data_IF_125657017697
#
_entry.id   IF_125657017697
#
_cell.length_a   1.000
_cell.length_b   1.000
_cell.length_c   1.000
_cell.angle_alpha   90.00
_cell.angle_beta   90.00
_cell.angle_gamma   90.00
#
_symmetry.space_group_name_H-M   'P 1'
#
loop_
_entity.id
_entity.type
_entity.pdbx_description
1 polymer ?
#
# COMPACT_ATOMS: atom_id res chain seq x y z
N UNK A 1 -31.48 35.87 -29.51
CA UNK A 1 -31.53 34.09 -29.36
C UNK A 1 -33.01 33.52 -30.18
N UNK A 2 -32.14 32.87 -31.49
CA UNK A 2 -33.38 32.24 -32.25
C UNK A 2 -33.37 30.72 -31.83
N UNK A 3 -34.37 29.79 -31.98
CA UNK A 3 -34.14 28.69 -31.91
C UNK A 3 -34.70 27.78 -32.49
N UNK A 4 -34.26 26.65 -33.17
CA UNK A 4 -35.27 26.10 -34.68
C UNK A 4 -34.95 24.47 -33.38
N UNK A 5 -36.00 24.04 -33.22
CA UNK A 5 -36.37 22.42 -33.16
C UNK A 5 -36.75 21.62 -33.93
N UNK A 6 -36.39 20.50 -34.20
CA UNK A 6 -36.99 19.37 -35.14
C UNK A 6 -37.24 17.58 -34.58
N UNK A 7 -37.72 17.02 -35.10
CA UNK A 7 -38.21 15.78 -34.61
C UNK A 7 -38.40 15.44 -33.18
N UNK A 8 -38.56 16.42 -32.08
CA UNK A 8 -38.68 16.33 -31.10
C UNK A 8 -40.23 15.53 -30.22
N UNK A 9 -40.29 14.82 -29.95
CA UNK A 9 -41.67 14.23 -29.70
C UNK A 9 -42.77 14.23 -30.07
N UNK A 10 -43.64 15.03 -30.24
CA UNK A 10 -44.75 15.74 -30.58
C UNK A 10 -44.26 16.99 -31.30
N UNK A 11 -43.31 17.43 -31.96
CA UNK A 11 -42.63 18.45 -32.64
C UNK A 11 -42.16 18.06 -33.59
N UNK A 12 -42.45 18.29 -35.03
CA UNK A 12 -41.70 18.09 -35.90
C UNK A 12 -41.32 18.97 -36.47
N UNK A 13 -41.71 20.18 -36.57
CA UNK A 13 -40.54 21.33 -36.61
C UNK A 13 -41.17 22.75 -35.65
N UNK A 14 -40.69 23.72 -35.08
CA UNK A 14 -40.64 24.57 -33.81
C UNK A 14 -39.72 25.91 -34.27
N UNK A 15 -39.91 26.65 -34.23
CA UNK A 15 -39.30 28.09 -34.28
C UNK A 15 -39.79 29.14 -33.08
N UNK A 16 -38.82 29.37 -32.26
CA UNK A 16 -38.97 30.17 -31.64
C UNK A 16 -37.86 31.49 -30.96
N UNK A 17 -38.08 32.88 -31.23
CA UNK A 17 -37.44 33.71 -29.97
C UNK A 17 -37.23 33.99 -28.61
N UNK A 18 -36.01 34.13 -28.42
CA UNK A 18 -35.81 34.56 -26.70
C UNK A 18 -35.40 36.06 -26.54
N UNK A 19 -36.30 36.94 -26.56
CA UNK A 19 -36.02 38.20 -26.27
C UNK A 19 -34.60 37.85 -24.78
N UNK A 20 -33.05 38.79 -24.87
CA UNK A 20 -32.23 38.56 -24.01
C UNK A 20 -32.49 40.16 -22.81
N UNK A 21 -32.68 39.62 -21.66
CA UNK A 21 -32.84 40.38 -20.19
C UNK A 21 -34.24 40.85 -20.24
N UNK A 22 -35.01 39.82 -21.10
CA UNK A 22 -36.59 40.06 -21.03
C UNK A 22 -37.27 38.86 -20.28
N UNK A 23 -38.52 38.63 -19.80
CA UNK A 23 -39.36 37.71 -19.55
C UNK A 23 -40.28 36.84 -20.41
N UNK A 24 -39.63 35.93 -20.95
CA UNK A 24 -40.31 35.68 -22.67
C UNK A 24 -41.19 34.82 -21.96
N UNK A 25 -42.31 34.83 -22.17
CA UNK A 25 -43.41 33.93 -21.83
C UNK A 25 -43.94 33.84 -23.15
N UNK A 26 -44.38 31.80 -23.17
CA UNK A 26 -44.86 31.32 -24.41
C UNK A 26 -46.49 30.54 -23.75
N UNK A 27 -47.03 30.83 -24.37
CA UNK A 27 -48.64 29.95 -23.98
C UNK A 27 -48.90 29.26 -24.94
N UNK A 28 -49.23 28.07 -24.69
CA UNK A 28 -50.22 27.50 -25.56
C UNK A 28 -51.10 26.23 -24.85
N UNK A 29 -52.23 25.86 -25.42
CA UNK A 29 -52.81 24.65 -25.04
C UNK A 29 -51.68 23.41 -24.55
N UNK A 30 -52.86 23.05 -23.71
CA UNK A 30 -52.61 21.19 -22.88
C UNK A 30 -51.74 20.24 -24.80
N UNK A 31 -50.50 19.73 -24.70
CA UNK A 31 -50.49 18.73 -25.60
C UNK A 31 -49.90 19.39 -26.98
N UNK A 32 -49.70 21.09 -26.88
CA UNK A 32 -49.06 21.59 -27.93
C UNK A 32 -47.23 21.22 -27.81
N UNK A 33 -46.89 20.54 -26.79
CA UNK A 33 -45.09 20.58 -26.87
C UNK A 33 -44.64 21.39 -26.46
N UNK A 34 -45.30 22.39 -25.38
CA UNK A 34 -44.63 23.27 -24.18
C UNK A 34 -43.42 22.95 -23.38
N UNK A 35 -43.46 21.59 -22.74
CA UNK A 35 -42.69 20.71 -22.02
C UNK A 35 -41.74 19.68 -22.79
N UNK A 36 -41.83 19.70 -24.17
CA UNK A 36 -40.98 19.24 -25.44
C UNK A 36 -40.13 19.98 -25.39
N UNK A 37 -39.89 21.73 -25.68
CA UNK A 37 -39.44 23.02 -26.10
C UNK A 37 -38.57 23.21 -25.02
N UNK A 38 -39.05 23.07 -24.07
CA UNK A 38 -38.47 23.36 -22.32
C UNK A 38 -37.17 22.28 -22.42
N UNK A 39 -37.66 20.65 -22.53
CA UNK A 39 -36.53 19.78 -22.17
C UNK A 39 -35.64 19.69 -23.65
N UNK A 40 -36.01 19.91 -25.29
CA UNK A 40 -35.09 19.90 -25.91
C UNK A 40 -34.07 21.46 -25.86
N UNK A 41 -34.62 22.81 -25.06
CA UNK A 41 -33.40 23.57 -24.87
C UNK A 41 -32.48 23.25 -23.81
N UNK A 42 -32.96 22.23 -22.54
CA UNK A 42 -32.17 22.21 -21.47
C UNK A 42 -30.76 20.77 -21.62
N UNK A 43 -31.29 19.93 -23.02
CA UNK A 43 -30.48 19.10 -23.67
C UNK A 43 -29.85 19.50 -24.61
N UNK A 44 -29.85 21.13 -24.77
CA UNK A 44 -28.87 21.18 -25.54
C UNK A 44 -27.56 21.42 -26.26
N UNK A 45 -26.56 20.69 -25.03
CA UNK A 45 -25.49 20.78 -25.32
C UNK A 45 -24.97 19.30 -24.67
N UNK A 46 -26.06 18.32 -24.55
CA UNK A 46 -26.12 17.18 -24.46
C UNK A 46 -26.77 16.06 -25.06
N UNK A 47 -26.32 15.58 -26.67
CA UNK A 47 -26.49 14.83 -27.55
C UNK A 47 -27.32 13.47 -27.02
N UNK A 48 -27.14 12.87 -26.07
CA UNK A 48 -27.26 11.55 -25.48
C UNK A 48 -28.87 11.93 -24.41
N UNK A 49 -28.73 13.02 -24.04
CA UNK A 49 -30.13 13.02 -23.52
C UNK A 49 -31.44 13.71 -24.31
N UNK A 50 -30.41 14.40 -25.51
CA UNK A 50 -31.65 15.03 -26.61
C UNK A 50 -32.07 13.58 -27.15
N UNK A 51 -31.14 12.36 -27.33
CA UNK A 51 -31.76 11.26 -27.68
C UNK A 51 -33.04 10.73 -27.57
N UNK A 52 -33.46 11.35 -25.95
CA UNK A 52 -34.68 10.35 -25.28
C UNK A 52 -35.59 11.75 -25.63
N UNK A 53 -35.98 12.77 -26.28
CA UNK A 53 -36.92 13.15 -26.85
C UNK A 53 -37.18 12.48 -28.85
N UNK A 54 -36.96 11.58 -28.98
CA UNK A 54 -37.14 10.51 -30.06
C UNK A 54 -38.77 10.71 -30.38
N UNK A 55 -39.19 11.20 -31.65
CA UNK A 55 -40.60 10.96 -31.64
C UNK A 55 -41.24 9.35 -31.99
N UNK A 56 -42.58 9.39 -31.11
CA UNK A 56 -43.22 7.85 -30.94
C UNK A 56 -42.82 7.42 -32.60
N UNK A 57 -43.54 7.74 -33.41
CA UNK A 57 -43.58 7.69 -34.82
C UNK A 57 -42.34 7.22 -35.47
N UNK A 58 -41.60 7.20 -34.90
CA UNK A 58 -39.89 7.02 -35.12
C UNK A 58 -39.26 5.92 -34.34
N UNK A 59 -40.19 5.56 -33.75
CA UNK A 59 -39.46 4.66 -32.74
C UNK A 59 -39.19 3.12 -33.10
N UNK A 60 -40.65 3.13 -33.74
CA UNK A 60 -40.58 1.39 -34.74
C UNK A 60 -39.38 1.38 -35.99
N UNK A 61 -40.42 2.55 -36.96
CA UNK A 61 -39.57 2.29 -38.16
C UNK A 61 -39.34 3.98 -38.51
N UNK A 62 -37.64 3.64 -38.91
CA UNK A 62 -37.05 5.31 -39.19
C UNK A 62 -36.47 5.01 -40.42
N UNK A 63 -36.66 5.55 -42.15
CA UNK A 63 -36.39 5.09 -42.92
C UNK A 63 -35.19 6.46 -43.21
N UNK A 64 -35.79 7.29 -42.81
CA UNK A 64 -34.86 8.10 -43.13
C UNK A 64 -34.03 8.65 -42.05
N UNK A 65 -33.92 8.16 -41.06
CA UNK A 65 -32.82 7.72 -40.16
C UNK A 65 -32.85 9.08 -39.01
N UNK A 66 -34.22 10.13 -39.38
CA UNK A 66 -34.47 11.36 -38.56
C UNK A 66 -33.70 11.09 -37.44
N UNK A 67 -33.35 12.21 -36.43
CA UNK A 67 -32.96 12.27 -35.11
C UNK A 67 -34.17 13.65 -34.64
N UNK A 68 -33.70 13.97 -32.92
CA UNK A 68 -33.81 15.17 -32.40
C UNK A 68 -32.84 16.14 -32.60
N UNK A 69 -33.27 17.30 -33.27
CA UNK A 69 -32.58 18.21 -33.35
C UNK A 69 -33.07 19.62 -32.57
N UNK A 70 -31.61 20.38 -31.67
CA UNK A 70 -31.86 21.68 -31.77
C UNK A 70 -31.06 22.74 -32.34
N UNK A 71 -31.44 23.76 -32.74
CA UNK A 71 -30.01 25.08 -33.35
C UNK A 71 -30.77 25.92 -32.60
N UNK A 72 -29.24 26.59 -32.00
CA UNK A 72 -29.82 27.87 -31.59
C UNK A 72 -28.71 29.07 -32.39
N UNK A 73 -29.00 30.52 -31.89
CA UNK A 73 -28.11 31.62 -32.64
C UNK A 73 -27.30 31.56 -31.82
N UNK A 74 -27.02 31.38 -30.72
CA UNK A 74 -26.19 31.81 -29.36
C UNK A 74 -25.94 30.65 -28.39
N UNK A 75 -24.54 30.36 -28.33
CA UNK A 75 -24.61 29.41 -26.93
C UNK A 75 -24.87 29.36 -25.97
N UNK A 76 -25.82 28.40 -25.81
CA UNK A 76 -26.72 28.19 -24.49
C UNK A 76 -25.64 27.64 -23.40
N UNK A 77 -25.00 28.53 -22.36
CA UNK A 77 -24.02 27.54 -21.21
C UNK A 77 -24.54 26.88 -20.16
N UNK A 78 -25.81 27.21 -19.59
CA UNK A 78 -26.35 26.79 -18.67
C UNK A 78 -27.76 26.89 -18.41
N UNK A 79 -29.16 25.62 -18.28
CA UNK A 79 -30.46 26.05 -18.20
C UNK A 79 -30.73 25.30 -17.34
N UNK A 80 -31.30 26.28 -16.03
CA UNK A 80 -32.11 25.85 -14.69
C UNK A 80 -33.55 25.80 -15.23
N UNK A 81 -33.81 24.34 -14.71
CA UNK A 81 -35.75 24.36 -14.94
C UNK A 81 -36.37 24.16 -13.99
N UNK A 82 -37.12 25.13 -13.76
CA UNK A 82 -38.00 25.22 -12.20
C UNK A 82 -39.55 24.23 -12.56
N UNK A 83 -39.07 23.08 -11.94
CA UNK A 83 -39.84 21.92 -12.87
C UNK A 83 -41.16 21.55 -11.28
N UNK A 84 -41.69 20.29 -11.61
CA UNK A 84 -42.30 19.46 -10.28
C UNK A 84 -41.11 19.02 -9.50
N UNK A 85 -40.34 17.95 -10.88
CA UNK A 85 -38.86 17.69 -10.52
C UNK A 85 -38.30 18.08 -9.15
N UNK A 86 -37.86 19.30 -9.77
CA UNK A 86 -37.07 20.50 -8.46
C UNK A 86 -37.69 20.95 -7.82
N UNK A 87 -38.83 21.07 -7.68
CA UNK A 87 -39.95 21.30 -6.29
C UNK A 87 -39.80 20.29 -5.74
N UNK A 88 -39.99 18.98 -6.14
CA UNK A 88 -39.49 17.61 -5.10
C UNK A 88 -38.39 17.40 -4.26
N UNK A 89 -37.18 17.73 -4.85
CA UNK A 89 -35.55 18.01 -4.44
C UNK A 89 -35.92 18.70 -2.84
N UNK A 90 -36.93 19.48 -2.40
CA UNK A 90 -36.70 20.45 -1.59
C UNK A 90 -37.80 20.11 -0.42
N UNK A 91 -39.17 19.65 -1.01
CA UNK A 91 -40.50 19.55 -0.16
C UNK A 91 -40.77 18.54 0.31
N UNK A 92 -40.31 17.01 0.15
CA UNK A 92 -40.67 16.09 0.67
C UNK A 92 -39.27 15.02 0.83
N UNK A 93 -38.21 15.38 1.22
CA UNK A 93 -37.17 14.65 1.41
C UNK A 93 -37.49 13.74 3.30
N UNK A 94 -37.25 12.49 3.56
CA UNK A 94 -37.64 11.96 4.35
C UNK A 94 -36.89 12.07 5.92
N UNK A 95 -35.93 12.61 5.95
CA UNK A 95 -34.76 12.42 6.69
C UNK A 95 -34.25 13.94 6.92
N UNK A 96 -33.99 14.82 6.08
CA UNK A 96 -33.88 16.10 5.78
C UNK A 96 -34.53 17.23 5.25
N UNK A 97 -34.30 18.18 5.53
CA UNK A 97 -35.55 19.76 5.29
C UNK A 97 -34.81 20.24 3.96
N UNK A 98 -33.22 19.75 3.65
CA UNK A 98 -32.76 20.36 2.24
C UNK A 98 -31.22 19.62 2.19
N UNK A 99 -30.98 18.65 1.44
CA UNK A 99 -29.98 18.16 1.16
C UNK A 99 -28.88 18.62 1.03
N UNK A 100 -27.69 18.01 1.86
CA UNK A 100 -26.17 18.59 2.34
C UNK A 100 -26.48 20.19 2.54
N UNK A 101 -26.98 19.90 3.57
CA UNK A 101 -27.82 21.07 4.78
C UNK A 101 -26.85 21.43 5.11
N UNK A 102 -24.90 20.89 5.42
CA UNK A 102 -24.18 20.94 6.33
C UNK A 102 -23.29 22.07 5.31
N UNK A 103 -23.39 22.06 4.26
CA UNK A 103 -22.47 22.74 3.23
C UNK A 103 -23.36 23.95 2.86
N UNK A 104 -24.50 23.78 2.92
CA UNK A 104 -25.82 25.27 3.19
C UNK A 104 -25.53 26.08 4.02
N UNK A 105 -25.47 25.53 5.70
CA UNK A 105 -25.93 26.37 6.70
C UNK A 105 -24.31 26.21 7.68
N UNK A 106 -23.56 25.61 7.68
CA UNK A 106 -22.43 24.93 8.47
C UNK A 106 -21.26 25.08 7.89
N UNK A 107 -20.91 25.00 6.37
CA UNK A 107 -19.69 24.67 5.82
C UNK A 107 -19.42 26.14 5.52
N UNK A 108 -19.33 27.30 6.40
CA UNK A 108 -19.33 28.93 6.30
C UNK A 108 -17.64 28.93 5.27
N UNK A 109 -17.56 30.21 5.41
CA UNK A 109 -15.98 30.47 5.38
C UNK A 109 -14.79 30.21 6.30
N UNK A 110 -15.48 30.60 7.63
CA UNK A 110 -15.03 30.59 8.56
C UNK A 110 -14.63 29.22 9.32
N UNK A 111 -15.47 28.33 8.97
CA UNK A 111 -15.32 26.84 8.92
C UNK A 111 -14.28 26.20 8.31
N UNK A 112 -14.36 26.79 6.63
CA UNK A 112 -12.93 26.14 5.85
C UNK A 112 -11.84 26.88 6.28
N UNK A 113 -11.73 28.40 6.73
CA UNK A 113 -10.57 28.55 7.47
C UNK A 113 -10.23 27.90 8.60
N UNK A 114 -10.83 27.40 9.16
CA UNK A 114 -10.45 26.66 10.76
C UNK A 114 -9.83 25.17 10.61
N UNK A 115 -10.67 24.90 9.56
CA UNK A 115 -10.89 23.72 9.23
C UNK A 115 -8.82 23.43 8.02
N UNK A 116 -8.41 24.40 7.71
CA UNK A 116 -7.60 24.79 6.89
C UNK A 116 -6.09 24.82 7.87
N UNK A 117 -6.45 25.90 8.87
CA UNK A 117 -5.46 25.90 9.97
C UNK A 117 -5.05 24.81 10.99
N UNK A 118 -6.13 23.76 11.35
CA UNK A 118 -6.41 22.53 11.67
C UNK A 118 -5.45 22.18 10.91
N UNK A 119 -5.62 21.49 9.64
CA UNK A 119 -4.38 20.78 8.66
C UNK A 119 -3.47 21.42 8.73
N UNK A 120 -3.37 22.39 8.77
CA UNK A 120 -1.45 23.16 8.56
C UNK A 120 -1.12 22.97 10.02
N UNK A 121 -1.68 22.67 11.14
CA UNK A 121 -1.16 22.41 12.75
C UNK A 121 -0.68 21.20 12.36
N UNK A 122 -1.26 20.06 11.98
CA UNK A 122 -1.25 18.98 11.82
C UNK A 122 -0.26 18.11 10.67
N UNK A 123 -0.08 19.49 9.69
CA UNK A 123 0.75 19.11 8.87
C UNK A 123 2.17 18.73 8.81
N UNK A 124 2.38 19.13 9.44
CA UNK A 124 4.41 18.68 9.89
C UNK A 124 4.35 17.23 10.81
N UNK A 125 3.55 17.14 11.41
CA UNK A 125 3.26 15.64 12.14
C UNK A 125 2.79 14.62 11.03
N UNK A 126 1.99 14.80 10.38
CA UNK A 126 1.26 13.52 9.43
C UNK A 126 3.06 13.65 8.46
N UNK A 127 3.59 14.59 8.18
CA UNK A 127 4.84 14.68 7.22
C UNK A 127 5.69 13.48 7.89
N UNK A 128 6.36 14.05 8.88
CA UNK A 128 7.45 13.30 9.69
C UNK A 128 6.59 11.93 9.84
N UNK A 129 5.49 11.12 9.46
CA UNK A 129 5.48 9.80 9.87
C UNK A 129 5.05 9.05 8.13
N UNK A 130 5.00 10.44 7.13
CA UNK A 130 4.73 9.84 6.01
C UNK A 130 6.03 9.86 5.07
N UNK A 131 6.96 10.86 5.06
CA UNK A 131 8.38 10.91 3.82
C UNK A 131 9.22 11.03 5.02
N UNK A 132 9.61 9.70 5.66
CA UNK A 132 10.50 9.79 6.99
C UNK A 132 11.42 8.24 6.56
N UNK A 133 12.71 8.13 5.56
CA UNK A 133 13.09 7.02 5.12
C UNK A 133 14.12 6.82 6.26
N UNK A 134 14.23 7.47 7.13
CA UNK A 134 15.19 6.81 8.62
C UNK A 134 13.97 5.76 9.55
N UNK A 135 12.88 6.85 9.84
CA UNK A 135 11.67 5.92 10.21
C UNK A 135 11.27 4.70 9.16
N UNK A 136 11.15 4.58 8.31
CA UNK A 136 11.12 3.62 6.99
C UNK A 136 12.44 2.22 7.23
N UNK A 137 13.41 3.18 7.54
CA UNK A 137 14.61 2.33 7.61
C UNK A 137 14.52 1.42 9.41
N UNK A 138 14.09 2.34 10.18
CA UNK A 138 13.78 1.54 11.57
C UNK A 138 12.72 0.61 11.70
N UNK A 139 11.48 0.63 11.12
CA UNK A 139 10.84 -0.18 11.02
C UNK A 139 11.06 -1.43 10.19
N UNK A 140 11.79 -1.31 9.21
CA UNK A 140 12.55 -2.50 8.11
C UNK A 140 13.06 -2.88 9.19
N UNK A 141 14.44 -2.80 9.63
CA UNK A 141 15.30 -3.56 10.78
C UNK A 141 14.54 -4.33 12.11
N UNK A 142 13.21 -3.28 12.55
CA UNK A 142 12.39 -4.18 13.95
C UNK A 142 11.64 -5.17 12.86
N UNK A 143 10.84 -5.04 12.26
CA UNK A 143 10.14 -6.12 11.42
C UNK A 143 11.45 -7.34 11.29
N UNK A 144 12.51 -7.23 10.49
CA UNK A 144 13.04 -8.24 10.39
C UNK A 144 14.07 -9.17 11.50
N UNK A 145 14.42 -7.91 12.48
CA UNK A 145 14.83 -9.00 13.70
C UNK A 145 13.88 -9.57 14.85
N UNK A 146 12.68 -8.77 14.55
CA UNK A 146 11.39 -9.54 15.21
C UNK A 146 10.60 -10.48 14.36
N UNK A 147 10.68 -10.62 13.00
CA UNK A 147 9.93 -11.77 11.83
C UNK A 147 11.14 -12.89 12.48
N UNK A 148 12.64 -13.04 12.73
CA UNK A 148 13.50 -13.85 13.02
C UNK A 148 13.08 -14.52 14.05
N UNK A 149 12.02 -13.90 15.39
CA UNK A 149 11.60 -14.38 16.57
C UNK A 149 10.14 -14.99 16.58
N UNK A 150 9.47 -16.20 16.86
CA UNK A 150 8.45 -15.79 16.99
C UNK A 150 7.86 -16.27 18.52
N UNK A 151 6.61 -16.14 19.01
CA UNK A 151 6.48 -16.46 19.85
C UNK A 151 5.34 -17.71 20.55
N UNK A 152 5.43 -18.11 21.20
CA UNK A 152 4.20 -19.15 21.78
C UNK A 152 3.25 -18.80 23.09
N UNK A 153 2.63 -19.75 23.34
CA UNK A 153 2.10 -19.94 24.81
C UNK A 153 2.57 -19.98 26.18
N UNK A 154 4.17 -20.60 25.56
CA UNK A 154 5.49 -21.27 26.73
C UNK A 154 6.35 -20.18 26.79
N UNK A 155 6.44 -19.02 26.06
CA UNK A 155 7.89 -18.49 25.76
C UNK A 155 8.16 -18.34 23.92
N UNK A 156 9.45 -18.42 23.72
CA UNK A 156 10.08 -18.04 22.34
C UNK A 156 9.88 -19.52 21.65
N UNK A 157 9.63 -19.89 20.24
CA UNK A 157 9.56 -21.00 19.68
C UNK A 157 10.62 -20.93 19.27
N UNK A 158 11.65 -22.50 19.63
CA UNK A 158 12.78 -23.01 19.43
C UNK A 158 12.41 -22.91 17.90
N UNK A 159 11.38 -23.25 17.27
CA UNK A 159 11.30 -23.17 15.24
C UNK A 159 12.01 -22.45 15.07
N UNK A 160 11.47 -20.98 15.32
CA UNK A 160 12.19 -19.65 14.63
C UNK A 160 13.41 -19.23 14.27
N UNK A 161 13.56 -18.82 13.47
CA UNK A 161 14.63 -19.04 12.34
C UNK A 161 15.86 -18.29 13.51
N UNK A 162 15.50 -17.28 13.83
CA UNK A 162 16.63 -16.78 14.96
C UNK A 162 16.89 -17.67 16.08
N UNK A 163 15.73 -18.54 16.60
CA UNK A 163 16.51 -19.67 17.62
C UNK A 163 16.85 -20.80 17.17
N UNK A 164 17.07 -20.88 16.02
CA UNK A 164 17.75 -22.18 14.87
C UNK A 164 19.17 -21.57 15.07
N UNK A 165 19.09 -20.36 14.40
CA UNK A 165 20.60 -19.78 14.38
C UNK A 165 21.37 -19.61 15.24
N UNK A 166 20.99 -19.65 16.80
CA UNK A 166 21.64 -19.64 18.07
C UNK A 166 21.74 -20.69 18.56
N UNK A 167 21.18 -21.41 17.98
CA UNK A 167 20.87 -22.26 18.91
C UNK A 167 22.39 -23.61 19.21
N UNK A 168 23.08 -23.42 18.50
CA UNK A 168 24.59 -24.16 17.95
C UNK A 168 25.37 -22.99 18.55
N UNK A 169 25.39 -21.64 19.18
CA UNK A 169 26.16 -20.85 19.06
C UNK A 169 27.18 -20.24 17.93
N UNK A 170 28.08 -19.07 18.63
CA UNK A 170 28.48 -18.63 17.34
C UNK A 170 29.43 -18.90 16.63
N UNK A 171 29.46 -20.27 15.71
CA UNK A 171 30.78 -20.75 15.53
C UNK A 171 31.70 -20.34 14.54
N UNK A 172 31.22 -18.59 14.08
CA UNK A 172 32.34 -18.03 13.12
C UNK A 172 32.93 -17.08 14.11
N UNK A 173 32.14 -16.80 14.97
CA UNK A 173 33.70 -16.19 16.21
C UNK A 173 34.43 -17.89 16.90
N UNK A 174 33.78 -18.72 17.17
CA UNK A 174 33.87 -19.45 18.01
C UNK A 174 34.01 -21.01 17.25
N UNK A 175 35.20 -21.14 16.25
CA UNK A 175 35.34 -21.96 15.25
C UNK A 175 35.92 -23.77 15.73
N UNK A 176 34.81 -24.70 15.51
CA UNK A 176 35.10 -25.98 16.06
C UNK A 176 36.82 -26.47 15.90
N UNK A 177 37.10 -26.87 16.74
CA UNK A 177 38.56 -27.87 17.11
C UNK A 177 38.65 -28.32 16.00
N UNK A 178 40.26 -28.14 15.40
CA UNK A 178 40.18 -28.69 13.65
C UNK A 178 39.77 -28.05 12.29
N UNK A 179 39.42 -27.08 12.70
CA UNK A 179 38.59 -26.43 11.50
C UNK A 179 39.51 -25.00 11.16
N UNK A 180 40.70 -24.38 12.32
CA UNK A 180 41.08 -23.06 12.44
C UNK A 180 41.67 -22.88 11.05
N UNK A 181 42.03 -23.50 10.11
CA UNK A 181 42.81 -23.51 8.90
C UNK A 181 41.68 -22.57 8.29
N UNK A 182 40.57 -22.78 8.73
CA UNK A 182 39.42 -21.87 7.52
C UNK A 182 39.42 -20.87 8.12
N UNK A 183 39.64 -20.40 8.78
CA UNK A 183 39.70 -19.21 10.03
C UNK A 183 39.33 -17.71 8.45
N UNK A 184 40.29 -17.75 7.48
CA UNK A 184 40.10 -16.63 6.81
C UNK A 184 38.69 -16.81 6.24
N UNK A 185 38.44 -17.88 6.01
CA UNK A 185 36.89 -18.07 4.80
C UNK A 185 35.67 -17.80 6.11
N UNK A 186 35.72 -18.71 6.74
CA UNK A 186 34.78 -18.80 8.18
C UNK A 186 34.36 -17.03 8.45
N UNK A 187 35.34 -16.70 8.69
CA UNK A 187 35.19 -14.96 9.40
C UNK A 187 35.10 -13.99 8.23
N UNK A 188 35.67 -14.51 6.63
CA UNK A 188 35.17 -13.34 5.79
C UNK A 188 33.45 -12.91 5.62
N UNK A 189 33.62 -11.93 5.17
CA UNK A 189 32.58 -11.34 4.56
C UNK A 189 31.36 -12.36 3.47
N UNK A 190 32.19 -13.07 2.89
CA UNK A 190 31.50 -14.17 1.98
C UNK A 190 31.37 -15.52 2.56
N UNK A 191 31.54 -15.57 4.09
CA UNK A 191 31.59 -16.80 4.75
C UNK A 191 30.38 -17.68 4.32
N UNK A 192 28.90 -17.01 3.73
CA UNK A 192 27.45 -17.86 3.90
C UNK A 192 28.05 -18.84 2.23
N UNK A 193 29.22 -17.54 1.42
CA UNK A 193 29.10 -18.75 0.31
C UNK A 193 30.00 -19.26 0.24
N UNK A 194 31.36 -18.84 1.07
CA UNK A 194 32.36 -19.99 0.91
C UNK A 194 31.70 -21.42 1.60
N UNK A 195 30.41 -21.15 2.79
CA UNK A 195 30.25 -22.70 3.27
C UNK A 195 29.73 -23.19 2.25
N UNK A 196 28.38 -22.38 1.15
CA UNK A 196 27.70 -23.48 0.65
C UNK A 196 28.48 -24.13 -0.48
N UNK A 197 30.00 -23.11 -0.84
CA UNK A 197 30.90 -24.30 -1.90
C UNK A 197 31.68 -24.98 -1.11
N UNK A 198 32.03 -24.85 -0.15
CA UNK A 198 32.68 -26.47 0.28
C UNK A 198 31.56 -27.09 0.30
N UNK A 199 30.50 -26.93 1.57
CA UNK A 199 29.64 -28.40 1.64
C UNK A 199 28.72 -28.96 0.05
N UNK A 200 28.84 -28.36 -1.06
CA UNK A 200 28.19 -28.56 -2.13
C UNK A 200 29.16 -29.02 -2.79
N UNK A 201 30.92 -28.48 -2.90
CA UNK A 201 31.89 -29.72 -2.96
C UNK A 201 32.89 -30.56 -2.65
N UNK A 202 32.26 -30.83 -1.53
CA UNK A 202 32.24 -32.13 -0.84
C UNK A 202 30.95 -33.01 -1.52
N UNK A 203 29.42 -32.29 -1.49
CA UNK A 203 28.64 -33.35 -1.63
C UNK A 203 28.77 -34.26 -3.40
N UNK A 204 29.31 -33.51 -4.25
CA UNK A 204 29.04 -33.42 -5.47
C UNK A 204 30.54 -33.81 -6.30
N UNK A 205 31.41 -33.83 -5.58
CA UNK A 205 32.92 -34.53 -6.08
C UNK A 205 33.71 -35.11 -5.10
N UNK A 206 33.72 -35.68 -4.08
CA UNK A 206 34.42 -36.22 -2.81
C UNK A 206 34.46 -37.80 -3.39
N UNK A 207 33.23 -38.29 -3.83
CA UNK A 207 33.17 -39.54 -4.21
C UNK A 207 33.99 -39.39 -5.68
N UNK A 208 34.31 -39.02 -6.86
CA UNK A 208 34.72 -38.52 -7.95
C UNK A 208 35.97 -38.85 -7.75
N UNK A 209 36.63 -38.13 -7.18
CA UNK A 209 38.77 -38.13 -7.00
C UNK A 209 38.70 -38.02 -5.53
N UNK A 210 40.05 -38.33 -5.13
CA UNK A 210 40.56 -37.74 -3.65
C UNK A 210 41.74 -36.13 -4.04
N UNK A 211 41.70 -35.68 -5.72
CA UNK A 211 42.13 -34.66 -5.76
C UNK A 211 41.23 -33.57 -5.68
N UNK A 212 41.61 -32.11 -4.82
CA UNK A 212 41.23 -31.05 -4.79
C UNK A 212 40.57 -30.65 -5.92
N UNK A 213 39.11 -30.48 -6.21
CA UNK A 213 38.38 -29.95 -7.62
C UNK A 213 38.95 -28.74 -7.79
N UNK A 214 39.93 -27.79 -7.03
CA UNK A 214 40.28 -26.17 -7.43
C UNK A 214 41.46 -26.63 -8.32
N UNK A 215 42.40 -26.89 -7.09
CA UNK A 215 44.16 -27.19 -7.57
C UNK A 215 44.77 -28.50 -7.81
N UNK A 216 43.80 -29.24 -7.97
CA UNK A 216 44.25 -30.78 -8.13
C UNK A 216 45.21 -31.29 -7.42
N UNK A 217 45.52 -30.66 -6.17
CA UNK A 217 46.02 -31.85 -4.90
C UNK A 217 45.81 -32.49 -4.49
N UNK A 218 46.28 -33.75 -4.16
CA UNK A 218 45.69 -34.92 -3.70
C UNK A 218 45.45 -34.32 -2.00
N UNK A 219 44.14 -34.94 -1.80
CA UNK A 219 43.81 -34.30 -0.40
C UNK A 219 43.04 -35.55 0.49
N UNK A 220 43.81 -36.65 0.51
CA UNK A 220 43.38 -37.79 1.55
C UNK A 220 43.54 -37.70 2.67
N UNK A 221 44.72 -36.84 3.01
CA UNK A 221 45.18 -36.36 4.23
C UNK A 221 44.09 -35.35 4.88
N UNK A 222 43.65 -35.01 4.49
CA UNK A 222 42.85 -34.00 4.79
C UNK A 222 41.11 -34.40 4.59
N UNK A 223 40.58 -35.38 4.01
CA UNK A 223 39.43 -35.61 3.91
C UNK A 223 38.56 -35.24 5.17
N UNK A 224 38.75 -35.86 6.33
CA UNK A 224 37.82 -35.86 7.30
C UNK A 224 37.61 -34.45 7.77
N UNK A 225 38.90 -33.93 7.67
CA UNK A 225 38.70 -32.06 8.29
C UNK A 225 37.73 -31.17 6.85
N UNK A 226 37.81 -31.51 5.87
CA UNK A 226 36.96 -31.23 4.60
C UNK A 226 35.25 -31.46 4.89
N UNK A 227 35.46 -32.83 4.99
CA UNK A 227 34.13 -33.23 5.95
C UNK A 227 33.56 -32.26 6.80
N UNK A 228 33.95 -32.15 7.68
CA UNK A 228 33.63 -31.62 9.15
C UNK A 228 33.25 -30.60 8.96
N UNK A 229 33.49 -29.52 7.44
CA UNK A 229 33.27 -28.23 7.95
C UNK A 229 31.47 -28.60 7.08
N UNK A 230 30.94 -29.71 6.48
CA UNK A 230 29.51 -29.90 6.39
C UNK A 230 28.82 -30.44 7.68
N UNK A 231 29.40 -30.62 8.34
CA UNK A 231 28.56 -31.67 9.85
C UNK A 231 29.00 -30.29 10.71
N UNK A 232 29.72 -29.47 11.13
CA UNK A 232 29.52 -28.42 11.95
C UNK A 232 28.39 -27.35 11.23
N UNK A 233 29.07 -27.06 9.97
CA UNK A 233 28.38 -25.64 9.60
C UNK A 233 27.20 -25.88 8.54
N UNK A 234 25.86 -25.03 8.71
CA UNK A 234 24.60 -25.41 8.05
C UNK A 234 24.80 -24.08 6.55
N UNK A 235 24.38 -23.66 5.86
CA UNK A 235 24.40 -22.66 5.24
C UNK A 235 23.60 -21.51 5.88
N UNK A 236 22.08 -22.04 5.98
CA UNK A 236 20.69 -21.51 6.32
C UNK A 236 20.90 -21.38 7.51
N UNK A 237 21.35 -21.55 8.55
CA UNK A 237 21.81 -21.33 9.89
C UNK A 237 22.84 -20.72 10.18
N UNK A 238 23.81 -20.02 9.52
CA UNK A 238 25.10 -19.01 8.98
C UNK A 238 24.28 -17.93 8.74
N UNK A 239 23.50 -17.88 7.51
CA UNK A 239 22.94 -16.94 6.74
C UNK A 239 22.25 -15.52 8.20
N UNK A 240 20.97 -16.87 8.73
CA UNK A 240 20.70 -16.05 9.11
C UNK A 240 21.08 -15.45 10.73
N UNK A 241 22.16 -16.02 11.45
CA UNK A 241 22.82 -15.88 12.54
C UNK A 241 23.70 -14.74 12.11
N UNK A 242 24.05 -14.55 11.03
CA UNK A 242 25.11 -12.98 9.96
C UNK A 242 23.93 -12.11 10.12
N UNK A 243 22.64 -12.58 9.44
CA UNK A 243 21.63 -11.65 9.58
C UNK A 243 20.94 -11.17 10.83
N UNK A 244 21.05 -11.71 11.59
CA UNK A 244 20.83 -11.51 13.31
C UNK A 244 21.93 -10.02 13.73
N UNK A 245 23.11 -10.58 13.41
CA UNK A 245 24.21 -9.93 13.91
C UNK A 245 23.90 -8.20 13.44
N UNK A 246 23.56 -8.31 12.34
CA UNK A 246 23.75 -7.28 11.05
C UNK A 246 22.18 -6.34 11.53
N UNK A 247 21.58 -6.90 12.06
CA UNK A 247 19.97 -6.38 12.00
C UNK A 247 20.24 -5.93 13.45
N UNK A 248 21.19 -6.01 14.34
CA UNK A 248 21.28 -5.91 16.18
C UNK A 248 21.86 -4.65 15.77
N UNK A 249 23.23 -4.78 14.72
CA UNK A 249 24.16 -3.74 15.17
C UNK A 249 23.56 -2.37 13.98
N UNK A 250 22.75 -2.40 13.35
CA UNK A 250 21.97 -1.57 12.54
C UNK A 250 20.97 -0.89 13.69
N UNK A 251 20.40 -1.26 14.45
CA UNK A 251 19.59 -1.15 15.38
C UNK A 251 20.02 -0.63 16.82
N UNK A 252 21.34 -0.75 16.86
CA UNK A 252 22.27 -0.61 18.03
C UNK A 252 21.61 1.11 18.83
N UNK A 253 22.01 1.67 18.22
CA UNK A 253 21.42 3.49 18.76
C UNK A 253 19.97 3.33 19.25
N UNK A 254 19.03 2.33 18.91
CA UNK A 254 17.74 2.25 19.12
C UNK A 254 17.53 1.54 20.63
N UNK A 255 18.65 0.72 20.81
CA UNK A 255 18.69 0.10 21.96
C UNK A 255 19.60 0.60 23.46
N UNK A 256 18.61 0.35 24.46
CA UNK A 256 19.79 0.97 25.25
C UNK A 256 21.34 0.00 25.60
N UNK A 257 22.16 0.58 26.10
CA UNK A 257 23.38 0.36 26.50
C UNK A 257 23.09 -1.30 27.30
N UNK A 258 22.45 -1.72 28.44
CA UNK A 258 21.92 -3.02 28.97
C UNK A 258 21.32 -4.02 28.26
N UNK A 259 20.47 -3.40 26.78
CA UNK A 259 20.15 -4.30 25.96
C UNK A 259 21.24 -4.50 24.74
N UNK A 260 21.91 -3.57 24.04
CA UNK A 260 23.18 -3.40 23.67
C UNK A 260 24.02 -4.97 23.76
N UNK A 261 24.37 -4.55 25.29
CA UNK A 261 25.80 -5.53 25.70
C UNK A 261 24.88 -6.83 26.04
N UNK A 262 23.99 -7.31 26.22
CA UNK A 262 22.88 -8.49 26.33
C UNK A 262 23.05 -9.40 25.06
N UNK A 263 22.32 -8.89 24.29
CA UNK A 263 22.67 -9.07 22.52
C UNK A 263 24.04 -9.06 21.70
N UNK A 264 24.58 -8.45 22.57
CA UNK A 264 26.43 -8.83 21.88
C UNK A 264 26.89 -10.15 22.60
N UNK A 265 26.42 -10.16 23.83
CA UNK A 265 26.64 -11.44 24.80
C UNK A 265 26.34 -12.68 24.36
N UNK A 266 24.79 -13.01 23.76
CA UNK A 266 23.94 -13.63 23.17
C UNK A 266 24.51 -14.03 21.48
N UNK A 267 24.74 -12.94 20.98
CA UNK A 267 25.19 -13.36 19.47
C UNK A 267 27.24 -13.91 19.35
N UNK A 268 27.52 -13.72 20.79
CA UNK A 268 28.84 -13.95 20.42
C UNK A 268 29.29 -15.37 21.31
N UNK A 269 27.98 -15.99 22.29
CA UNK A 269 28.16 -16.87 22.47
C UNK A 269 28.61 -18.62 22.10
N UNK A 270 29.73 -18.95 23.00
CA UNK A 270 30.55 -20.15 21.92
C UNK A 270 29.24 -21.00 21.60
N UNK A 271 28.20 -21.73 23.02
CA UNK A 271 27.68 -22.87 23.01
C UNK A 271 26.21 -21.81 23.33
N UNK A 272 24.80 -22.92 22.96
CA UNK A 272 23.57 -22.70 22.36
C UNK A 272 23.02 -22.04 23.64
N UNK A 273 21.81 -21.23 23.88
CA UNK A 273 21.23 -20.39 24.47
C UNK A 273 20.95 -21.25 25.71
N UNK A 274 20.71 -20.36 26.69
CA UNK A 274 20.95 -21.03 27.95
C UNK A 274 18.97 -19.78 28.54
N UNK A 275 18.25 -20.89 29.07
CA UNK A 275 16.96 -20.09 29.62
C UNK A 275 16.73 -18.22 29.57
N UNK A 276 17.85 -18.12 30.71
CA UNK A 276 18.28 -17.09 31.06
C UNK A 276 17.69 -15.93 29.59
N UNK A 277 18.89 -16.08 28.55
CA UNK A 277 18.87 -15.77 27.01
C UNK A 277 17.28 -15.87 25.92
N UNK A 278 16.87 -16.91 26.36
CA UNK A 278 15.71 -17.63 25.63
C UNK A 278 14.32 -16.12 25.82
N UNK A 279 14.32 -15.90 27.64
CA UNK A 279 13.51 -14.84 28.05
C UNK A 279 13.64 -13.46 27.67
N UNK A 280 15.36 -13.32 27.84
CA UNK A 280 15.30 -11.99 27.16
C UNK A 280 14.75 -11.73 25.65
N UNK A 281 14.99 -12.68 24.59
CA UNK A 281 14.81 -13.03 23.59
C UNK A 281 13.08 -12.29 23.22
N UNK A 282 13.23 -13.00 24.13
CA UNK A 282 11.52 -13.27 24.21
C UNK A 282 10.86 -11.70 24.61
N UNK A 283 11.62 -11.30 25.70
CA UNK A 283 11.07 -9.62 26.07
C UNK A 283 11.27 -8.61 24.81
N UNK A 284 13.21 -8.91 24.22
CA UNK A 284 13.36 -7.76 23.35
C UNK A 284 11.79 -7.94 22.15
N UNK A 285 11.43 -8.87 21.38
CA UNK A 285 10.40 -9.09 20.48
C UNK A 285 9.09 -8.93 20.81
N UNK A 286 8.78 -9.06 22.48
CA UNK A 286 7.18 -8.31 22.39
C UNK A 286 7.79 -6.67 22.40
N UNK A 287 8.68 -6.28 22.70
CA UNK A 287 8.99 -4.81 22.56
C UNK A 287 8.94 -4.21 21.39
N UNK A 288 9.33 -4.96 20.63
CA UNK A 288 9.31 -4.39 18.80
C UNK A 288 8.19 -5.08 18.60
N UNK A 289 7.22 -5.82 18.96
CA UNK A 289 5.79 -6.08 18.23
C UNK A 289 5.26 -5.03 18.99
N UNK A 290 5.71 -4.60 20.22
CA UNK A 290 4.48 -3.39 20.56
C UNK A 290 4.78 -2.14 20.03
N UNK A 291 6.07 -1.85 19.48
CA UNK A 291 6.70 -0.80 18.97
C UNK A 291 5.89 -0.58 17.61
N UNK A 292 5.99 -1.68 16.81
CA UNK A 292 5.83 -1.94 15.29
C UNK A 292 4.06 -1.45 15.37
N UNK A 293 2.99 -1.52 16.61
CA UNK A 293 1.89 -1.93 16.03
C UNK A 293 1.16 -0.30 16.41
N UNK A 294 2.14 -0.08 17.40
CA UNK A 294 2.66 1.90 17.45
C UNK A 294 2.71 2.74 15.97
N UNK A 295 3.54 2.38 15.85
CA UNK A 295 4.43 2.88 14.56
C UNK A 295 3.17 3.02 13.39
N UNK A 296 2.71 1.63 13.02
CA UNK A 296 1.56 1.32 12.40
C UNK A 296 0.17 1.96 12.21
N UNK A 297 -0.04 2.53 13.83
CA UNK A 297 -1.21 2.90 13.82
C UNK A 297 -0.99 4.63 13.09
N UNK A 298 0.03 5.02 13.52
CA UNK A 298 0.81 6.29 13.42
C UNK A 298 0.75 6.32 12.20
N UNK A 299 1.28 5.41 11.52
CA UNK A 299 1.49 5.63 9.72
C UNK A 299 -0.20 5.87 9.19
N UNK A 300 -1.26 5.49 10.08
CA UNK A 300 -2.48 5.06 9.47
C UNK A 300 -3.35 6.53 10.06
N UNK A 301 -2.88 7.28 10.57
CA UNK A 301 -3.23 8.79 11.37
C UNK A 301 -3.50 9.64 9.63
N UNK A 302 -2.89 8.98 8.65
CA UNK A 302 -3.06 9.72 7.09
C UNK A 302 -4.72 9.89 7.12
N UNK A 303 -5.05 11.77 7.47
CA UNK A 303 -6.35 11.95 7.80
C UNK A 303 -6.92 11.54 6.22
#
# INVERSE_FOLDING_TARGET
MHIEISNCNNIDSASLDISKNKLNIKFAPNGAGKSTIAKAIMHYADDEKLADLMPFKLRKENPESFRPQIQCSENIGNVMCFNEAYVNQFTFQSDELVSNSFDIFIRTEDYIATEQEIERIVKDIKELFTDNVKLDSLIANLNELGSAFKLTKTGISKASTGMKALAKGNKIEHIPAGLEVYKPFIRSSNNVGWIDWQTKGVKEFSEISDCCPFCSTDTQDKKEQIEKVSQEYDKIVIKNLVGIINVIENLGDYFSEDAKERLAKITSLPDGLEKEHENFLGSIKTQIDTLLEKLGQLKTLKG
#
